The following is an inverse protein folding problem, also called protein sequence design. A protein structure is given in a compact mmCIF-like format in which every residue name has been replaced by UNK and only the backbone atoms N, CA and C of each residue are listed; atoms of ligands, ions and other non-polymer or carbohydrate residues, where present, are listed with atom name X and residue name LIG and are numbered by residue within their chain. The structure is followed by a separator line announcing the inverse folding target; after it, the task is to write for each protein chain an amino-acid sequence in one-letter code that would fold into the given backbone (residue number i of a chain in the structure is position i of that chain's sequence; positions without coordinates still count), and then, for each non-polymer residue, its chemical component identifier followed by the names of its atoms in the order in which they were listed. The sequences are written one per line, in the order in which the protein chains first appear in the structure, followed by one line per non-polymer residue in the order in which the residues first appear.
data_IF_646167681230
#
_entry.id   IF_646167681230
#
_cell.length_a   1.000
_cell.length_b   1.000
_cell.length_c   1.000
_cell.angle_alpha   90.00
_cell.angle_beta   90.00
_cell.angle_gamma   90.00
#
_symmetry.space_group_name_H-M   'P 1'
#
loop_
_entity.id
_entity.type
_entity.pdbx_description
1 polymer ?
#
# COMPACT_ATOMS: atom_id res chain seq x y z
N UNK A 1 21.81 16.66 -6.10
CA UNK A 1 21.75 15.44 -4.75
C UNK A 1 20.48 15.13 -4.20
N UNK A 2 19.93 16.65 -3.93
CA UNK A 2 18.77 16.35 -3.03
C UNK A 2 17.41 16.05 -3.37
N UNK A 3 17.22 15.98 -4.91
CA UNK A 3 16.20 16.40 -5.99
C UNK A 3 16.73 14.44 -6.32
N UNK A 4 17.35 13.70 -6.53
CA UNK A 4 17.63 12.25 -7.01
C UNK A 4 16.51 11.11 -5.65
N UNK A 5 16.83 11.37 -4.97
CA UNK A 5 16.41 10.43 -3.84
C UNK A 5 14.53 10.84 -3.72
N UNK A 6 13.90 12.07 -3.80
CA UNK A 6 12.68 12.30 -4.23
C UNK A 6 12.19 11.11 -5.16
N UNK A 7 12.74 11.55 -6.35
CA UNK A 7 12.41 11.10 -7.77
C UNK A 7 12.33 9.63 -7.18
N UNK A 8 13.38 8.50 -6.88
CA UNK A 8 13.45 7.44 -6.27
C UNK A 8 12.47 7.26 -5.82
N UNK A 9 12.27 7.57 -4.46
CA UNK A 9 10.83 7.63 -3.76
C UNK A 9 9.47 7.31 -4.35
N UNK A 10 9.41 8.50 -5.04
CA UNK A 10 8.38 8.33 -6.43
C UNK A 10 8.26 7.58 -7.30
N UNK A 11 8.96 6.88 -8.15
CA UNK A 11 9.38 6.06 -8.49
C UNK A 11 8.94 4.35 -8.26
N UNK A 12 9.80 4.59 -7.25
CA UNK A 12 9.22 3.18 -6.14
C UNK A 12 7.87 3.21 -5.48
N UNK A 13 7.54 4.25 -5.03
CA UNK A 13 5.83 4.25 -4.51
C UNK A 13 4.88 4.01 -6.05
N UNK A 14 5.56 4.35 -7.45
CA UNK A 14 4.42 4.38 -8.24
C UNK A 14 4.39 2.67 -8.88
N UNK A 15 5.86 2.15 -8.69
CA UNK A 15 5.55 0.73 -9.10
C UNK A 15 5.04 0.03 -7.76
N UNK A 16 5.83 -0.15 -6.59
CA UNK A 16 5.00 -1.03 -5.65
C UNK A 16 3.39 -0.94 -5.25
N UNK A 17 2.88 0.05 -5.60
CA UNK A 17 1.52 0.56 -5.57
C UNK A 17 0.59 0.00 -6.76
N UNK A 18 1.37 0.39 -7.81
CA UNK A 18 0.82 -0.96 -9.10
C UNK A 18 0.47 -2.28 -9.07
N UNK A 19 1.90 -2.59 -8.30
CA UNK A 19 1.82 -4.10 -8.37
C UNK A 19 0.84 -4.56 -6.91
N UNK A 20 0.79 -3.78 -6.23
CA UNK A 20 -0.13 -4.27 -4.98
C UNK A 20 -1.61 -4.28 -5.64
N UNK A 21 -1.90 -3.18 -6.22
CA UNK A 21 -3.05 -2.80 -6.71
C UNK A 21 -3.30 -4.31 -7.55
N UNK A 22 -2.60 -4.56 -8.76
CA UNK A 22 -2.82 -5.40 -9.69
C UNK A 22 -3.08 -6.72 -8.64
N UNK A 23 -1.78 -7.08 -7.46
CA UNK A 23 -2.03 -8.50 -7.25
C UNK A 23 -3.85 -8.16 -6.37
N UNK A 24 -4.30 -7.22 -5.64
CA UNK A 24 -5.44 -7.58 -5.13
C UNK A 24 -6.33 -7.05 -5.85
N UNK A 25 -6.75 -6.97 -6.90
CA UNK A 25 -7.45 -6.81 -8.09
C UNK A 25 -7.30 -8.51 -8.43
N UNK A 26 -6.44 -8.82 -8.65
CA UNK A 26 -6.27 -10.46 -9.11
C UNK A 26 -7.01 -10.99 -8.28
N UNK A 27 -6.76 -10.96 -7.01
CA UNK A 27 -7.46 -11.60 -5.88
C UNK A 27 -8.60 -11.82 -5.51
N UNK A 28 -9.35 -10.55 -6.17
CA UNK A 28 -10.72 -10.03 -5.76
C UNK A 28 -11.35 -10.67 -7.13
N UNK A 29 -10.87 -10.74 -8.05
CA UNK A 29 -11.54 -11.44 -9.41
C UNK A 29 -11.48 -12.73 -9.43
N UNK A 30 -10.71 -13.44 -8.58
CA UNK A 30 -10.36 -15.36 -8.99
C UNK A 30 -11.04 -15.28 -7.52
N UNK A 31 -11.32 -14.86 -6.60
CA UNK A 31 -11.78 -15.18 -4.82
C UNK A 31 -13.27 -14.47 -4.98
N UNK A 32 -13.49 -13.53 -5.34
CA UNK A 32 -14.69 -12.92 -4.97
C UNK A 32 -14.54 -12.09 -3.69
N UNK A 33 -13.32 -11.94 -3.00
CA UNK A 33 -12.82 -11.25 -1.67
C UNK A 33 -13.07 -9.56 -2.21
N UNK A 34 -13.60 -8.55 -1.03
CA UNK A 34 -13.76 -7.62 -2.22
C UNK A 34 -12.08 -6.45 -1.32
N UNK A 35 -11.44 -7.19 -1.20
CA UNK A 35 -9.94 -6.87 -0.91
C UNK A 35 -9.44 -5.98 -1.94
N UNK A 36 -9.36 -5.65 -3.18
CA UNK A 36 -9.34 -4.52 -4.04
C UNK A 36 -10.28 -3.29 -4.15
N UNK A 37 -11.29 -3.77 -3.77
CA UNK A 37 -12.15 -2.61 -3.35
C UNK A 37 -12.11 -2.00 -1.96
N UNK A 38 -11.98 -2.75 -0.99
CA UNK A 38 -11.21 -2.02 -0.09
C UNK A 38 -9.99 -1.08 0.21
N UNK A 39 -8.77 -1.60 -1.22
CA UNK A 39 -7.88 -1.15 -1.87
C UNK A 39 -8.33 0.63 -1.76
N UNK A 40 -9.14 0.24 -2.44
CA UNK A 40 -9.78 1.59 -3.66
C UNK A 40 -10.28 2.40 -2.88
N UNK A 41 -11.33 2.11 -1.30
CA UNK A 41 -12.44 2.49 -0.61
C UNK A 41 -11.70 4.25 0.05
N UNK A 42 -12.48 4.79 -0.45
CA UNK A 42 -12.65 6.33 0.23
C UNK A 42 -13.59 6.82 0.80
N UNK A 43 -14.50 6.04 1.17
CA UNK A 43 -15.67 6.24 1.74
C UNK A 43 -15.49 7.02 3.59
N UNK A 44 -14.79 6.52 3.79
CA UNK A 44 -14.06 6.90 5.13
C UNK A 44 -13.14 8.03 5.38
N UNK A 45 -13.20 8.79 4.14
CA UNK A 45 -12.53 10.20 4.06
C UNK A 45 -14.06 11.38 3.55
N UNK A 46 -14.11 12.24 4.58
CA UNK A 46 -15.76 13.14 4.76
C UNK A 46 -15.75 14.12 3.88
N UNK A 47 -14.94 14.47 3.10
CA UNK A 47 -15.15 15.36 2.24
C UNK A 47 -15.10 14.36 0.82
N UNK A 48 -14.08 13.39 0.71
CA UNK A 48 -14.26 13.17 -0.54
C UNK A 48 -15.38 11.67 -0.87
N UNK A 49 -15.62 11.49 0.69
CA UNK A 49 -17.00 10.27 0.26
C UNK A 49 -18.57 11.25 -0.11
N UNK A 50 -18.37 12.93 -0.18
CA UNK A 50 -18.81 13.49 -1.28
C UNK A 50 -19.69 13.15 -2.53
N UNK A 51 -18.48 12.25 -3.46
CA UNK A 51 -18.83 12.34 -4.78
C UNK A 51 -18.55 10.38 -4.71
N UNK A 52 -18.87 10.06 -5.97
CA UNK A 52 -19.21 8.74 -6.42
C UNK A 52 -17.64 9.21 -7.72
N UNK A 53 -16.60 8.34 -7.12
CA UNK A 53 -15.60 8.10 -8.57
C UNK A 53 -15.70 7.02 -9.17
N UNK A 54 -15.25 7.55 -10.41
CA UNK A 54 -14.74 5.92 -11.50
C UNK A 54 -13.50 5.68 -11.23
N UNK A 55 -13.65 4.02 -10.46
CA UNK A 55 -12.57 3.36 -10.35
C UNK A 55 -11.11 4.16 -10.36
N UNK A 56 -10.52 4.41 -11.83
CA UNK A 56 -9.49 4.77 -12.21
C UNK A 56 -9.08 6.15 -10.89
N UNK A 57 -9.93 6.77 -10.60
CA UNK A 57 -9.67 7.86 -9.91
C UNK A 57 -9.42 8.01 -8.35
N UNK A 58 -10.36 6.43 -8.06
CA UNK A 58 -9.92 5.31 -6.86
C UNK A 58 -8.73 5.46 -6.58
N UNK A 59 -8.19 4.77 -7.68
CA UNK A 59 -6.90 3.64 -7.70
C UNK A 59 -5.88 5.08 -7.61
N UNK A 60 -6.36 6.48 -8.43
CA UNK A 60 -5.22 7.65 -8.45
C UNK A 60 -5.34 7.76 -6.78
N UNK A 61 -5.71 7.91 -6.31
CA UNK A 61 -5.80 9.15 -4.92
C UNK A 61 -5.19 7.42 -4.12
N UNK A 62 -5.14 6.27 -4.39
CA UNK A 62 -4.17 5.25 -3.60
C UNK A 62 -3.20 5.41 -4.50
N UNK A 63 -2.50 5.35 -5.38
CA UNK A 63 -1.19 6.27 -5.66
C UNK A 63 -0.42 6.88 -5.08
N UNK A 64 -1.12 8.10 -4.68
CA UNK A 64 -1.10 9.47 -4.61
C UNK A 64 -0.09 8.85 -2.82
N UNK A 65 -0.92 8.22 -2.46
CA UNK A 65 -1.16 7.49 -0.96
C UNK A 65 0.33 6.88 -0.56
N UNK A 66 0.69 5.98 -1.51
CA UNK A 66 1.47 5.20 -2.26
C UNK A 66 2.76 5.69 -1.87
N UNK A 67 3.47 6.84 -2.56
CA UNK A 67 3.98 7.51 -3.41
C UNK A 67 4.72 8.74 -2.14
N UNK A 68 3.99 9.28 -1.14
CA UNK A 68 3.93 9.99 -0.25
C UNK A 68 4.97 8.74 0.58
N UNK A 69 3.63 7.44 1.28
CA UNK A 69 4.39 6.89 1.87
C UNK A 69 5.79 5.91 1.40
N UNK A 70 6.01 5.64 0.41
CA UNK A 70 7.32 5.70 -0.20
C UNK A 70 8.55 6.63 0.05
N UNK A 71 8.21 7.89 -0.14
CA UNK A 71 9.17 8.75 0.18
C UNK A 71 9.40 9.11 1.56
N UNK A 72 8.52 9.37 2.31
CA UNK A 72 8.53 9.21 3.13
C UNK A 72 9.74 8.11 4.35
N UNK A 73 9.32 6.63 4.01
CA UNK A 73 9.83 5.40 4.10
C UNK A 73 11.56 4.92 3.41
N UNK A 74 11.38 6.06 2.61
CA UNK A 74 12.76 6.06 2.05
C UNK A 74 13.85 6.91 2.81
N UNK A 75 13.52 8.33 3.29
CA UNK A 75 13.87 9.23 4.03
C UNK A 75 14.36 8.64 5.81
N UNK A 76 13.29 7.95 6.23
CA UNK A 76 13.83 7.07 7.27
C UNK A 76 14.46 6.08 7.30
N UNK A 77 14.66 4.86 6.18
CA UNK A 77 15.54 4.24 5.72
C UNK A 77 16.92 5.07 5.76
N UNK A 78 17.12 5.87 4.96
CA UNK A 78 18.36 6.82 4.95
C UNK A 78 18.69 7.31 6.26
N UNK A 79 17.82 7.68 6.99
CA UNK A 79 17.67 8.53 8.11
C UNK A 79 18.79 7.45 9.51
N UNK A 80 18.02 6.23 9.73
CA UNK A 80 18.39 4.90 10.24
C UNK A 80 19.83 4.33 9.70
N UNK A 81 20.09 4.34 8.70
CA UNK A 81 21.37 4.26 7.75
C UNK A 81 21.36 2.57 7.51
N UNK A 82 20.41 2.25 6.72
CA UNK A 82 19.68 1.04 6.70
C UNK A 82 20.29 -0.01 5.31
N UNK A 83 20.62 -0.75 5.24
CA UNK A 83 21.40 -1.27 3.91
C UNK A 83 21.25 -2.77 3.67
N UNK A 84 21.29 -3.02 2.70
CA UNK A 84 20.84 -4.34 2.23
C UNK A 84 19.73 -5.15 2.33
N UNK A 85 19.66 -6.34 2.98
CA UNK A 85 18.20 -7.31 3.22
C UNK A 85 17.69 -6.67 4.71
N UNK A 86 18.34 -6.07 5.91
CA UNK A 86 17.70 -4.84 6.37
C UNK A 86 16.60 -4.37 6.27
N UNK A 87 16.72 -3.25 4.76
CA UNK A 87 15.70 -2.49 4.39
C UNK A 87 14.87 -3.17 3.65
N UNK A 88 14.93 -4.58 3.64
CA UNK A 88 13.53 -5.47 2.77
C UNK A 88 12.59 -5.40 3.95
N UNK A 89 13.23 -6.37 5.29
CA UNK A 89 12.75 -6.92 6.41
C UNK A 89 11.54 -5.81 7.12
N UNK A 90 12.62 -5.09 6.92
CA UNK A 90 11.73 -3.41 8.16
C UNK A 90 11.05 -3.11 7.07
N UNK A 91 10.93 -3.23 5.90
CA UNK A 91 9.71 -2.47 4.88
C UNK A 91 8.92 -3.58 4.72
N UNK A 92 8.86 -4.60 4.73
CA UNK A 92 7.91 -5.87 4.79
C UNK A 92 6.91 -5.45 6.10
N UNK A 93 7.74 -5.65 7.24
CA UNK A 93 7.27 -5.26 8.66
C UNK A 93 6.34 -4.24 8.77
N UNK A 94 6.96 -2.85 8.38
CA UNK A 94 6.10 -1.80 8.43
C UNK A 94 5.07 -1.88 7.64
N UNK A 95 5.29 -2.13 6.48
CA UNK A 95 3.72 -2.15 5.73
C UNK A 95 2.70 -3.22 6.29
N UNK A 96 3.23 -4.31 6.41
CA UNK A 96 2.12 -5.63 7.17
C UNK A 96 1.41 -4.45 8.12
N UNK A 97 2.28 -4.24 9.41
CA UNK A 97 1.67 -3.74 10.40
C UNK A 97 0.67 -2.41 9.66
N UNK A 98 0.99 -1.74 9.06
CA UNK A 98 0.02 -0.64 8.66
C UNK A 98 -1.14 -1.09 7.65
N UNK A 99 -1.06 -2.09 7.20
CA UNK A 99 -2.39 -2.80 6.41
C UNK A 99 -3.07 -3.44 8.12
N UNK A 100 -2.70 -4.02 8.63
CA UNK A 100 -3.22 -4.24 10.01
C UNK A 100 -3.98 -3.48 10.51
N UNK A 101 -2.95 -1.85 10.73
CA UNK A 101 -3.59 -0.79 11.61
C UNK A 101 -4.97 -0.37 10.69
N UNK A 102 -4.77 -0.39 9.46
CA UNK A 102 -5.88 0.47 8.39
C UNK A 102 -6.94 -1.12 8.49
N UNK A 103 -7.12 -2.10 8.50
CA UNK A 103 -8.36 -2.92 8.15
C UNK A 103 -9.42 -2.60 9.31
N UNK A 104 -9.43 -2.50 10.33
CA UNK A 104 -10.20 -1.67 11.26
C UNK A 104 -11.57 -0.59 9.98
N UNK A 105 -11.07 0.09 9.25
CA UNK A 105 -11.84 0.78 7.84
C UNK A 105 -12.78 0.20 7.04
N UNK A 106 -12.15 -0.93 7.37
CA UNK A 106 -13.44 -1.96 6.75
C UNK A 106 -15.01 -1.61 7.10
N UNK A 107 -14.97 -1.43 8.84
CA UNK A 107 -16.21 -1.49 9.48
C UNK A 107 -16.75 0.34 8.85
N UNK A 108 -16.17 0.93 8.23
CA UNK A 108 -16.79 2.13 7.65
C UNK A 108 -17.52 2.12 6.72
N UNK A 109 -17.44 1.35 5.62
CA UNK A 109 -18.22 1.10 4.45
C UNK A 109 -18.70 -0.40 4.28
N UNK A 110 -19.95 -0.58 3.29
CA UNK A 110 -20.43 -1.36 3.33
C UNK A 110 -19.66 -2.02 1.92
N UNK A 111 -19.41 -1.71 0.89
CA UNK A 111 -18.68 -1.72 -0.10
C UNK A 111 -17.26 -2.91 0.13
N UNK A 112 -16.81 -3.02 1.41
CA UNK A 112 -15.74 -3.54 2.00
C UNK A 112 -16.02 -4.88 2.45
N UNK A 113 -14.82 -6.15 2.65
CA UNK A 113 -15.11 -7.19 3.64
C UNK A 113 -15.76 -7.05 4.58
N UNK A 114 -16.66 -8.11 5.23
CA UNK A 114 -16.57 -8.17 6.43
C UNK A 114 -15.45 -7.97 7.45
N UNK A 115 -15.61 -7.26 8.57
CA UNK A 115 -14.49 -6.83 9.58
C UNK A 115 -13.64 -8.41 9.98
N UNK A 116 -15.04 -9.36 10.38
CA UNK A 116 -14.60 -10.73 10.64
C UNK A 116 -13.87 -11.59 9.66
N UNK A 117 -13.98 -11.28 8.32
CA UNK A 117 -13.63 -11.82 7.28
C UNK A 117 -11.86 -12.24 7.45
N UNK A 118 -11.79 -13.60 7.94
CA UNK A 118 -10.34 -13.71 7.70
C UNK A 118 -9.38 -14.21 6.69
N UNK A 119 -10.52 -14.60 5.52
CA UNK A 119 -9.67 -14.69 4.64
C UNK A 119 -9.24 -13.42 3.43
N UNK A 120 -10.00 -12.29 3.79
CA UNK A 120 -9.95 -11.00 2.86
C UNK A 120 -8.38 -10.28 3.73
N UNK A 121 -8.93 -10.52 5.10
CA UNK A 121 -7.94 -10.31 5.69
C UNK A 121 -6.77 -10.34 5.80
N UNK A 122 -6.69 -12.18 5.19
CA UNK A 122 -4.82 -12.45 4.94
C UNK A 122 -4.36 -12.01 3.77
N UNK A 123 -5.48 -11.79 2.39
CA UNK A 123 -4.98 -11.66 1.51
C UNK A 123 -4.32 -9.97 1.76
N UNK A 124 -5.06 -9.60 2.49
CA UNK A 124 -4.69 -7.72 2.42
C UNK A 124 -3.26 -7.95 3.08
N UNK A 125 -3.21 -8.35 4.37
CA UNK A 125 -1.83 -8.40 4.55
C UNK A 125 -0.77 -9.25 4.00
N UNK A 126 -1.15 -10.07 2.76
CA UNK A 126 -0.54 -10.57 2.23
C UNK A 126 0.17 -9.53 0.89
N UNK A 127 -0.81 -8.41 0.44
CA UNK A 127 -0.67 -7.75 -0.05
C UNK A 127 0.26 -6.75 -0.06
N UNK A 128 0.40 -6.09 1.72
CA UNK A 128 0.92 -5.13 1.82
C UNK A 128 2.56 -5.29 2.38
N UNK A 129 2.68 -6.80 2.65
CA UNK A 129 3.51 -7.78 2.97
C UNK A 129 4.48 -7.71 1.52
N UNK A 130 3.34 -8.04 0.14
CA UNK A 130 4.58 -7.57 -1.31
C UNK A 130 4.62 -6.51 -1.73
N UNK A 131 3.84 -5.19 -1.20
CA UNK A 131 4.37 -3.93 -1.48
C UNK A 131 5.35 -3.43 -0.53
N UNK A 132 5.54 -4.24 0.85
CA UNK A 132 7.01 -3.81 1.40
C UNK A 132 8.09 -4.40 1.34
N UNK A 133 8.08 -5.78 0.18
CA UNK A 133 9.33 -6.22 -0.23
C UNK A 133 9.53 -5.61 -1.39
N UNK A 134 8.48 -5.46 -2.22
CA UNK A 134 9.14 -4.70 -3.99
C UNK A 134 9.64 -3.18 -3.66
N UNK A 135 9.11 -2.69 -2.56
CA UNK A 135 9.64 -1.45 -1.80
C UNK A 135 10.80 -1.32 -1.34
N UNK A 136 11.55 -2.61 -0.67
CA UNK A 136 12.49 -2.91 0.15
C UNK A 136 13.18 -2.87 -0.70
N UNK A 137 13.09 -3.73 -2.15
CA UNK A 137 13.60 -4.41 -3.10
C UNK A 137 14.79 -3.36 -4.19
N UNK A 138 13.55 -1.94 -4.02
CA UNK A 138 13.51 -0.88 -5.11
C UNK A 138 14.52 0.15 -4.31
N UNK A 139 14.30 0.27 -3.09
CA UNK A 139 14.79 1.40 -2.24
C UNK A 139 16.61 0.86 -1.41
N UNK A 140 16.38 -0.61 -1.29
CA UNK A 140 17.67 -1.11 -0.64
C UNK A 140 18.88 -0.13 -1.51
N UNK A 141 20.37 0.00 -1.03
CA UNK A 141 21.39 0.61 -1.31
C UNK A 141 21.57 -0.83 -1.19
N UNK A 142 23.10 -1.49 -1.76
CA UNK A 142 24.05 -3.00 -2.14
C UNK A 142 24.88 -2.01 -0.97
N UNK A 143 25.13 -2.82 0.38
CA UNK A 143 26.77 -2.82 0.83
C UNK A 143 27.94 -2.91 -0.11
#
# INVERSE_FOLDING_TARGET
MKQKWILHGIGAGIISGMLLGAFLWAVEEQSGHSVYTLLMNVDYIPVVNAFTYPAPVEFLFHLIVSVILATVLLWLVRRMRMLGNRVIVWLVTVNTLIGALIWPVTSLSDRTPAPGDWASFAWWLAGHALYGAVLGWLLQEKD
#
